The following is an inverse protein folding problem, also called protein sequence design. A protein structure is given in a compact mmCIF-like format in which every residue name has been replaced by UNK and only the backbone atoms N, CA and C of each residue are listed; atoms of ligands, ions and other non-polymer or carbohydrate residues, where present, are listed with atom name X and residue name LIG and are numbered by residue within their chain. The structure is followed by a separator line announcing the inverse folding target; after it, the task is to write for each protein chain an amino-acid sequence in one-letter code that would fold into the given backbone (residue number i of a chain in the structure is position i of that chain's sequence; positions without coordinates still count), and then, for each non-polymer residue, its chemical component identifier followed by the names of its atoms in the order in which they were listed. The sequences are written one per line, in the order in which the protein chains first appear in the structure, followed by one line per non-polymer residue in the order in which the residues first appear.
data_IF_711500941590
#
_entry.id   IF_711500941590
#
_cell.length_a   1.000
_cell.length_b   1.000
_cell.length_c   1.000
_cell.angle_alpha   90.00
_cell.angle_beta   90.00
_cell.angle_gamma   90.00
#
_symmetry.space_group_name_H-M   'P 1'
#
loop_
_entity.id
_entity.type
_entity.pdbx_description
1 polymer ?
#
# COMPACT_ATOMS: atom_id res chain seq x y z
N UNK A 1 33.05 -49.80 25.42
CA UNK A 1 31.72 -49.35 24.48
C UNK A 1 32.04 -48.06 25.03
N UNK A 2 31.51 -46.93 24.43
CA UNK A 2 31.64 -45.82 24.59
C UNK A 2 31.04 -44.77 23.46
N UNK A 3 29.56 -44.47 24.35
CA UNK A 3 28.86 -44.40 23.16
C UNK A 3 28.66 -42.58 22.30
N UNK A 4 29.06 -42.30 21.39
CA UNK A 4 29.36 -41.26 21.32
C UNK A 4 27.62 -40.25 21.12
N UNK A 5 27.83 -39.27 21.64
CA UNK A 5 26.58 -38.74 21.71
C UNK A 5 26.44 -37.59 20.96
N UNK A 6 25.61 -37.69 19.54
CA UNK A 6 25.58 -36.42 18.42
C UNK A 6 24.83 -35.67 18.87
N UNK A 7 24.75 -34.55 19.61
CA UNK A 7 24.23 -33.83 19.87
C UNK A 7 23.64 -32.94 18.40
N UNK A 8 22.52 -33.16 17.26
CA UNK A 8 22.25 -32.13 16.32
C UNK A 8 21.46 -31.30 16.97
N UNK A 9 22.53 -30.03 15.83
CA UNK A 9 21.78 -28.64 16.23
C UNK A 9 20.92 -28.34 15.51
N UNK A 10 19.66 -28.33 15.44
CA UNK A 10 18.56 -28.20 14.67
C UNK A 10 18.13 -26.38 14.34
N UNK A 11 18.83 -25.59 13.70
CA UNK A 11 18.94 -24.61 13.02
C UNK A 11 17.52 -24.14 12.95
N UNK A 12 16.25 -24.00 13.56
CA UNK A 12 14.98 -23.52 13.04
C UNK A 12 15.17 -22.38 12.36
N UNK A 13 15.38 -22.27 11.35
CA UNK A 13 15.11 -20.86 10.01
C UNK A 13 13.79 -21.07 10.05
N UNK A 14 13.37 -19.67 10.95
CA UNK A 14 12.12 -19.46 11.16
C UNK A 14 11.62 -18.59 9.72
N UNK A 15 10.70 -18.56 9.10
CA UNK A 15 10.56 -18.00 8.11
C UNK A 15 10.13 -16.59 7.98
N UNK A 16 11.18 -15.72 7.84
CA UNK A 16 10.66 -14.28 7.58
C UNK A 16 9.72 -14.03 6.99
N UNK A 17 8.28 -13.80 7.54
CA UNK A 17 7.12 -13.47 7.21
C UNK A 17 7.88 -12.39 6.19
N UNK A 18 7.56 -12.22 4.77
CA UNK A 18 7.57 -11.10 4.24
C UNK A 18 6.60 -10.07 4.20
N UNK A 19 6.96 -9.21 5.14
CA UNK A 19 6.28 -7.84 5.65
C UNK A 19 6.58 -7.01 4.07
N UNK A 20 5.63 -6.91 3.41
CA UNK A 20 5.50 -6.12 1.96
C UNK A 20 6.10 -4.77 2.61
N UNK A 21 7.52 -4.55 1.87
CA UNK A 21 8.18 -3.30 1.61
C UNK A 21 7.22 -1.99 1.71
N UNK A 22 7.53 -1.36 3.01
CA UNK A 22 6.85 0.25 2.47
C UNK A 22 7.05 1.12 1.50
N UNK A 23 6.19 1.53 1.16
CA UNK A 23 6.34 2.35 0.40
C UNK A 23 7.62 3.47 0.10
N UNK A 24 8.28 3.47 -1.10
CA UNK A 24 9.72 4.20 -1.08
C UNK A 24 9.65 5.20 -2.54
N UNK A 25 10.78 6.17 -2.40
CA UNK A 25 10.52 6.70 -3.71
C UNK A 25 10.25 7.03 -4.74
N UNK A 26 10.08 6.08 -5.31
CA UNK A 26 9.80 4.79 -6.61
C UNK A 26 8.39 4.87 -6.51
N UNK A 27 7.76 5.15 -5.68
CA UNK A 27 5.98 5.26 -5.58
C UNK A 27 5.64 6.56 -5.44
N UNK A 28 6.51 8.07 -5.53
CA UNK A 28 6.44 9.28 -6.17
C UNK A 28 5.73 9.12 -7.48
N UNK A 29 4.87 9.78 -7.44
CA UNK A 29 4.16 10.36 -8.96
C UNK A 29 2.56 10.95 -8.70
N UNK A 30 2.04 10.96 -10.03
CA UNK A 30 0.81 11.29 -10.31
C UNK A 30 -0.52 9.94 -10.80
N UNK A 31 -1.63 9.65 -10.15
CA UNK A 31 -2.24 8.80 -10.47
C UNK A 31 -3.97 8.85 -10.74
N UNK A 32 -4.34 8.38 -11.17
CA UNK A 32 -6.00 8.48 -11.73
C UNK A 32 -6.79 7.70 -10.99
N UNK A 33 -7.23 8.05 -10.06
CA UNK A 33 -8.50 6.80 -9.85
C UNK A 33 -9.27 6.32 -10.53
N UNK A 34 -9.54 5.21 -10.75
CA UNK A 34 -10.17 4.65 -11.45
C UNK A 34 -11.61 4.09 -11.04
N UNK A 35 -13.01 3.80 -11.61
CA UNK A 35 -14.03 3.34 -11.21
C UNK A 35 -13.99 2.17 -10.93
N UNK A 36 -15.48 1.29 -10.99
CA UNK A 36 -15.67 -0.15 -10.60
C UNK A 36 -15.62 -0.94 -11.40
N UNK A 37 -15.30 -0.39 -13.38
CA UNK A 37 -15.40 -0.70 -14.09
C UNK A 37 -14.06 -0.67 -14.77
N UNK A 38 -13.22 -0.03 -14.08
CA UNK A 38 -11.69 0.14 -14.25
C UNK A 38 -11.73 1.18 -15.03
N UNK A 39 -12.66 2.27 -15.58
CA UNK A 39 -12.24 3.30 -16.44
C UNK A 39 -11.95 4.36 -15.39
N UNK A 40 -10.46 5.41 -16.16
CA UNK A 40 -10.62 6.18 -15.60
C UNK A 40 -11.32 7.44 -14.79
N UNK A 41 -11.09 8.17 -14.03
CA UNK A 41 -12.28 9.04 -13.36
C UNK A 41 -11.53 10.29 -13.55
N UNK A 42 -12.16 11.61 -13.66
CA UNK A 42 -11.45 12.65 -13.69
C UNK A 42 -10.55 13.15 -12.21
N UNK A 43 -10.78 12.26 -11.32
CA UNK A 43 -10.28 12.36 -9.81
C UNK A 43 -8.53 11.73 -10.25
N UNK A 44 -7.86 12.74 -9.37
CA UNK A 44 -6.48 12.41 -9.98
C UNK A 44 -5.51 12.69 -8.52
N UNK A 45 -4.38 11.88 -8.03
CA UNK A 45 -4.16 12.47 -7.05
C UNK A 45 -2.33 12.45 -7.29
N UNK A 46 -1.78 13.37 -6.48
CA UNK A 46 -0.20 13.13 -6.75
C UNK A 46 0.47 12.50 -5.22
N UNK A 47 1.22 11.68 -5.10
CA UNK A 47 2.14 11.76 -3.93
C UNK A 47 3.44 12.07 -4.07
N UNK A 48 3.80 12.85 -3.09
CA UNK A 48 5.47 13.35 -3.19
C UNK A 48 5.67 12.80 -1.44
N UNK A 49 7.21 12.49 -1.68
CA UNK A 49 7.82 12.26 -0.62
C UNK A 49 8.94 13.43 0.04
N UNK A 50 8.57 14.55 0.46
CA UNK A 50 9.21 15.37 1.44
C UNK A 50 10.62 14.79 2.43
N UNK A 51 11.67 14.89 2.45
CA UNK A 51 12.29 13.71 3.52
C UNK A 51 11.65 12.08 3.42
N UNK A 52 11.21 12.10 4.69
CA UNK A 52 10.57 10.95 5.11
C UNK A 52 9.28 11.04 5.41
N UNK A 53 8.59 11.78 4.69
CA UNK A 53 7.22 12.44 4.67
C UNK A 53 6.31 12.64 3.76
N UNK A 54 5.13 11.16 3.36
CA UNK A 54 4.61 11.72 2.26
C UNK A 54 3.45 12.61 2.31
N UNK A 55 3.17 13.30 1.29
CA UNK A 55 2.40 14.45 1.24
C UNK A 55 1.28 13.65 -0.01
N UNK A 56 0.21 14.66 -0.08
CA UNK A 56 -0.85 14.09 -0.95
C UNK A 56 -1.40 15.28 -2.06
N UNK A 57 -1.04 15.72 -2.64
CA UNK A 57 -2.08 16.60 -2.99
C UNK A 57 -3.38 15.89 -4.15
N UNK A 58 -4.42 16.76 -4.77
CA UNK A 58 -5.76 16.49 -5.87
C UNK A 58 -6.10 16.82 -6.37
N UNK A 59 -6.54 16.56 -7.46
CA UNK A 59 -7.28 17.51 -8.66
C UNK A 59 -8.44 16.94 -9.38
N UNK A 60 -9.41 17.53 -9.84
CA UNK A 60 -10.71 17.00 -10.42
C UNK A 60 -10.62 17.53 -12.12
N UNK A 61 -10.96 16.68 -12.78
CA UNK A 61 -10.83 17.29 -14.60
C UNK A 61 -10.35 18.34 -15.25
N UNK A 62 -8.55 17.90 -14.26
CA UNK A 62 -7.43 18.53 -15.03
C UNK A 62 -6.95 19.78 -14.52
N UNK A 63 -8.20 20.46 -13.53
CA UNK A 63 -7.78 21.45 -12.61
C UNK A 63 -5.99 21.51 -12.06
N UNK A 64 -6.40 22.94 -11.20
CA UNK A 64 -5.16 23.20 -10.39
C UNK A 64 -4.78 22.21 -9.30
N UNK A 65 -3.87 21.27 -9.17
CA UNK A 65 -2.97 20.69 -8.07
C UNK A 65 -3.62 21.36 -6.52
N UNK A 66 -4.13 20.75 -5.78
CA UNK A 66 -4.72 21.48 -4.70
C UNK A 66 -4.09 20.43 -3.47
N UNK A 67 -3.33 20.83 -2.51
CA UNK A 67 -3.21 20.56 -1.28
C UNK A 67 -4.39 19.27 -0.64
N UNK A 68 -3.73 17.97 -0.03
CA UNK A 68 -5.05 17.45 0.48
C UNK A 68 -4.32 16.99 1.95
N UNK A 69 -3.38 16.39 1.83
CA UNK A 69 -2.55 16.16 3.24
C UNK A 69 -0.97 16.56 3.22
N UNK A 70 -0.71 17.56 3.84
CA UNK A 70 0.60 18.37 4.00
C UNK A 70 1.33 17.87 5.62
N UNK A 71 1.47 16.33 5.54
CA UNK A 71 2.06 15.67 6.36
C UNK A 71 1.99 16.31 7.87
N UNK A 72 1.31 16.75 8.25
CA UNK A 72 1.08 17.08 10.00
C UNK A 72 -0.49 16.80 10.40
N UNK A 73 -0.70 16.98 11.24
CA UNK A 73 -2.18 16.76 11.77
C UNK A 73 -2.93 15.49 11.48
N UNK A 74 -4.26 15.25 11.36
CA UNK A 74 -4.71 14.34 11.42
C UNK A 74 -4.83 13.75 9.90
N UNK A 75 -4.38 14.40 9.17
CA UNK A 75 -4.20 14.10 7.51
C UNK A 75 -2.80 13.54 7.22
N UNK A 76 -2.01 13.36 8.39
CA UNK A 76 -0.30 12.84 8.85
C UNK A 76 -0.63 11.42 7.50
N UNK A 77 0.07 11.01 6.56
CA UNK A 77 0.61 9.89 6.25
C UNK A 77 1.45 9.33 6.82
N UNK A 78 1.12 7.90 7.25
CA UNK A 78 2.46 7.17 8.18
C UNK A 78 2.09 5.90 7.19
N UNK A 79 3.35 5.07 7.49
CA UNK A 79 3.30 3.55 6.80
C UNK A 79 2.46 2.44 7.33
N UNK A 80 1.75 1.83 6.66
CA UNK A 80 0.76 1.57 7.83
C UNK A 80 1.27 0.26 7.92
N UNK A 81 0.84 -0.68 9.62
CA UNK A 81 1.45 -1.65 10.36
C UNK A 81 1.02 -2.44 9.84
N UNK A 82 1.21 -4.19 9.80
CA UNK A 82 0.80 -5.48 9.48
C UNK A 82 -0.88 -5.50 9.39
N UNK A 83 -1.29 -5.02 10.63
CA UNK A 83 -2.36 -5.18 10.68
C UNK A 83 -3.49 -4.28 10.32
N UNK A 84 -3.16 -3.27 9.72
CA UNK A 84 -3.77 -2.43 8.45
C UNK A 84 -3.40 -2.40 7.20
N UNK A 85 -2.49 -3.17 6.89
CA UNK A 85 -2.42 -3.94 5.40
C UNK A 85 -3.49 -4.91 5.59
N UNK A 86 -3.03 -5.95 6.57
CA UNK A 86 -4.39 -7.02 6.70
C UNK A 86 -5.81 -6.79 6.44
N UNK A 87 -6.01 -5.64 7.10
CA UNK A 87 -7.22 -4.35 7.15
C UNK A 87 -7.84 -4.11 5.85
N UNK A 88 -6.74 -3.74 4.83
CA UNK A 88 -7.15 -3.22 3.26
C UNK A 88 -7.37 -4.35 2.91
N UNK A 89 -6.71 -5.53 2.65
CA UNK A 89 -6.61 -6.58 1.73
C UNK A 89 -7.59 -7.38 1.72
N UNK A 90 -8.71 -7.43 2.95
CA UNK A 90 -9.93 -8.33 3.38
C UNK A 90 -10.72 -7.91 1.97
N UNK A 91 -11.00 -6.56 1.90
CA UNK A 91 -11.94 -5.79 0.94
C UNK A 91 -11.44 -6.33 -0.60
N UNK A 92 -9.93 -6.60 -0.69
CA UNK A 92 -10.12 -6.98 -2.04
C UNK A 92 -10.62 -8.64 -2.60
N UNK A 93 -10.81 -8.34 -4.19
CA UNK A 93 -11.39 -9.80 -4.71
C UNK A 93 -9.94 -10.37 -4.37
N UNK A 94 -10.20 -11.96 -4.28
CA UNK A 94 -9.46 -12.82 -3.77
C UNK A 94 -8.21 -13.00 -4.90
N UNK A 95 -8.14 -12.42 -6.05
CA UNK A 95 -7.34 -12.49 -6.96
C UNK A 95 -6.07 -11.56 -6.33
N UNK A 96 -6.07 -10.87 -5.56
CA UNK A 96 -5.47 -9.72 -5.54
C UNK A 96 -4.65 -9.63 -4.20
N UNK A 97 -5.52 -10.89 -2.77
CA UNK A 97 -5.14 -10.95 -1.72
C UNK A 97 -3.43 -11.90 -1.43
N UNK A 98 -3.08 -12.58 -2.38
CA UNK A 98 -1.92 -13.29 -1.89
C UNK A 98 -0.85 -12.48 -2.44
N UNK A 99 -1.24 -11.26 -3.00
CA UNK A 99 0.26 -10.18 -3.09
C UNK A 99 0.68 -9.29 -2.15
N UNK A 100 1.55 -8.77 -2.45
CA UNK A 100 2.57 -8.10 -0.84
C UNK A 100 2.19 -6.57 -1.27
N UNK A 101 1.87 -6.22 -0.13
CA UNK A 101 1.10 -4.86 -0.18
C UNK A 101 2.03 -3.85 0.47
N UNK A 102 2.51 -3.12 -0.04
CA UNK A 102 3.38 -1.77 0.71
C UNK A 102 2.22 -0.21 0.91
N UNK A 103 1.84 0.07 1.90
CA UNK A 103 0.74 0.77 2.52
C UNK A 103 1.18 2.47 3.24
N UNK A 104 0.95 3.41 3.12
CA UNK A 104 0.27 4.56 3.94
C UNK A 104 -0.99 4.93 3.92
N UNK A 105 -1.20 5.20 5.64
CA UNK A 105 -2.41 5.41 5.45
C UNK A 105 -2.71 6.75 6.61
N UNK A 106 -3.61 7.50 6.79
CA UNK A 106 -4.23 8.20 7.57
C UNK A 106 -5.40 7.39 8.20
N UNK A 107 -6.51 8.82 8.70
CA UNK A 107 -7.78 8.34 10.17
C UNK A 107 -8.78 7.96 8.71
N UNK A 108 -8.57 8.58 7.69
CA UNK A 108 -9.72 8.54 6.40
C UNK A 108 -9.37 7.89 5.15
N UNK A 109 -8.28 7.30 4.92
CA UNK A 109 -7.90 6.44 4.15
C UNK A 109 -6.26 5.62 3.69
N UNK A 110 -6.30 4.81 2.51
CA UNK A 110 -4.73 4.29 2.80
C UNK A 110 -4.89 4.82 1.29
N UNK A 111 -2.91 4.31 0.70
CA UNK A 111 -2.69 4.21 -0.42
C UNK A 111 -1.47 3.22 -0.99
N UNK A 112 -1.93 2.40 -1.38
CA UNK A 112 -0.82 1.09 -1.57
C UNK A 112 -0.59 0.62 -2.96
N UNK A 113 0.66 0.24 -2.61
CA UNK A 113 1.66 -0.25 -4.08
C UNK A 113 1.35 -2.15 -3.34
N UNK A 114 0.91 -2.50 -4.92
CA UNK A 114 0.72 -3.80 -4.76
C UNK A 114 2.07 -4.52 -5.70
N UNK A 115 3.08 -5.66 -4.92
CA UNK A 115 4.31 -5.91 -5.84
C UNK A 115 3.35 -7.52 -5.89
N UNK A 116 3.57 -8.04 -7.22
CA UNK A 116 3.01 -8.84 -7.59
C UNK A 116 3.77 -10.56 -7.25
N UNK A 117 3.07 -11.36 -6.59
CA UNK A 117 3.27 -12.30 -5.88
C UNK A 117 4.62 -13.01 -5.93
N UNK A 118 4.81 -13.19 -7.48
CA UNK A 118 5.53 -14.12 -8.43
C UNK A 118 6.30 -13.39 -9.78
N UNK A 119 6.04 -12.31 -9.84
CA UNK A 119 7.04 -11.21 -10.69
C UNK A 119 7.20 -10.02 -9.84
N UNK A 120 8.40 -10.07 -10.28
CA UNK A 120 8.94 -8.63 -9.21
C UNK A 120 8.46 -7.74 -10.45
N UNK A 121 8.20 -7.51 -11.40
CA UNK A 121 8.40 -6.09 -12.61
C UNK A 121 6.82 -5.72 -12.15
N UNK A 122 5.99 -6.77 -11.74
CA UNK A 122 4.27 -6.07 -11.96
C UNK A 122 4.07 -5.97 -10.57
N UNK A 123 3.57 -4.71 -10.90
CA UNK A 123 3.18 -3.60 -9.62
C UNK A 123 1.69 -3.13 -10.20
N UNK A 124 0.58 -3.17 -9.09
CA UNK A 124 -0.27 -2.54 -9.50
C UNK A 124 -0.78 -1.56 -7.95
N UNK A 125 -1.82 -0.53 -8.31
CA UNK A 125 -2.11 0.23 -7.10
C UNK A 125 -3.73 0.37 -6.24
N UNK A 126 -3.46 0.54 -5.31
CA UNK A 126 -5.37 0.53 -4.76
C UNK A 126 -4.92 1.86 -4.10
N UNK A 127 -6.10 2.88 -3.39
CA UNK A 127 -6.42 3.75 -2.65
C UNK A 127 -7.86 3.30 -2.40
N UNK A 128 -7.86 3.16 -0.92
CA UNK A 128 -9.44 3.09 -0.25
C UNK A 128 -9.46 3.74 1.19
N UNK A 129 -10.71 4.22 0.48
CA UNK A 129 -11.79 5.01 1.59
C UNK A 129 -12.32 4.50 2.56
N UNK A 130 -12.24 5.25 3.68
CA UNK A 130 -13.13 4.63 4.71
C UNK A 130 -14.28 5.80 4.96
N UNK A 131 -15.25 5.16 4.44
CA UNK A 131 -16.89 5.74 4.33
C UNK A 131 -17.61 5.37 5.78
N UNK A 132 -18.25 5.99 6.08
CA UNK A 132 -19.11 5.26 7.11
C UNK A 132 -18.68 4.55 7.79
N UNK A 133 -17.16 4.39 8.11
CA UNK A 133 -16.45 2.98 9.22
C UNK A 133 -15.77 1.83 8.09
N UNK A 134 -16.98 2.10 6.53
CA UNK A 134 -16.84 0.76 5.68
C UNK A 134 -15.28 1.18 4.99
N UNK A 135 -14.66 0.05 4.46
CA UNK A 135 -13.86 -0.04 3.64
C UNK A 135 -14.26 -0.01 2.33
N UNK A 136 -13.79 1.13 1.61
CA UNK A 136 -14.17 0.67 0.06
C UNK A 136 -12.84 1.05 -1.05
N UNK A 137 -12.39 0.22 -1.67
CA UNK A 137 -11.32 -0.27 -2.42
C UNK A 137 -11.68 0.24 -3.42
N UNK A 138 -10.86 1.16 -4.30
CA UNK A 138 -10.92 2.31 -5.55
C UNK A 138 -9.49 1.71 -6.33
N UNK A 139 -9.20 1.06 -7.35
CA UNK A 139 -8.16 0.71 -8.09
C UNK A 139 -7.83 2.28 -8.87
N UNK A 140 -6.10 1.96 -9.17
CA UNK A 140 -5.39 2.74 -9.08
C UNK A 140 -4.95 2.81 -10.04
N UNK A 141 -4.31 3.94 -11.43
CA UNK A 141 -3.26 4.00 -12.81
C UNK A 141 -1.82 5.21 -12.09
N UNK A 142 -1.07 4.97 -12.62
CA UNK A 142 0.14 5.58 -12.19
C UNK A 142 -0.20 5.91 -13.52
N UNK A 143 -0.35 7.81 -13.53
CA UNK A 143 -0.24 8.51 -15.32
C UNK A 143 1.63 8.57 -15.52
#
# INVERSE_FOLDING_TARGET
MTKTLLIALGLLVAPMAATAAPLDSSDQGEYVLLDKDENPTPMQMQFVLKGKQWIMNGREGGGQWQPVCQGTGECRLVASSAGEVSRWKKNLPDSWQPHNFGCINNKAFAFCRVDHATDPNRKGYWWFGLVDGKVVPLPVNRL
#
